data_IF_081028733431
#
_entry.id   IF_081028733431
#
_cell.length_a   1.000
_cell.length_b   1.000
_cell.length_c   1.000
_cell.angle_alpha   90.00
_cell.angle_beta   90.00
_cell.angle_gamma   90.00
#
_symmetry.space_group_name_H-M   'P 1'
#
loop_
_entity.id
_entity.type
_entity.pdbx_description
1 polymer ?
#
# COMPACT_ATOMS: atom_id res chain seq x y z
N UNK A 1 1.28 -25.27 4.64
CA UNK A 1 2.24 -24.91 4.15
C UNK A 1 2.17 -24.18 2.65
N UNK A 2 1.58 -23.59 2.42
CA UNK A 2 1.64 -22.80 0.88
C UNK A 2 2.68 -22.59 0.25
N UNK A 3 3.39 -22.48 -0.59
CA UNK A 3 4.61 -22.00 -0.78
C UNK A 3 4.22 -20.43 -1.37
N UNK A 4 5.37 -19.81 -0.75
CA UNK A 4 4.68 -17.98 -1.18
C UNK A 4 5.64 -18.10 -2.57
N UNK A 5 5.07 -17.74 -3.82
CA UNK A 5 5.18 -17.82 -4.95
C UNK A 5 6.45 -16.16 -4.47
N UNK A 6 7.72 -16.65 -5.10
CA UNK A 6 9.09 -15.94 -5.05
C UNK A 6 8.86 -14.43 -5.50
N UNK A 7 8.83 -13.41 -5.45
CA UNK A 7 9.40 -12.10 -6.26
C UNK A 7 9.38 -12.57 -7.45
N UNK A 8 10.77 -13.25 -7.66
CA UNK A 8 11.41 -13.87 -8.84
C UNK A 8 10.17 -14.33 -10.08
N UNK A 9 9.26 -15.12 -9.46
CA UNK A 9 8.13 -15.86 -10.01
C UNK A 9 7.52 -14.66 -11.04
N UNK A 10 6.77 -13.53 -10.04
CA UNK A 10 6.35 -12.59 -10.77
C UNK A 10 6.90 -11.53 -11.41
N UNK A 11 7.89 -10.91 -11.25
CA UNK A 11 9.34 -10.59 -12.06
C UNK A 11 9.20 -11.45 -13.43
N UNK A 12 9.34 -12.51 -13.45
CA UNK A 12 9.38 -13.54 -15.06
C UNK A 12 8.07 -13.04 -15.13
N UNK A 13 6.84 -13.53 -14.77
CA UNK A 13 5.75 -13.20 -15.55
C UNK A 13 5.33 -11.86 -15.81
N UNK A 14 5.62 -11.15 -15.81
CA UNK A 14 5.46 -9.36 -15.98
C UNK A 14 6.64 -9.66 -17.51
N UNK A 15 7.71 -10.23 -17.10
CA UNK A 15 8.52 -9.74 -18.00
C UNK A 15 8.38 -10.42 -19.50
N UNK A 16 7.77 -11.64 -19.06
CA UNK A 16 7.14 -12.75 -20.63
C UNK A 16 6.35 -12.01 -21.15
N UNK A 17 5.13 -10.95 -20.56
CA UNK A 17 3.98 -10.56 -20.79
C UNK A 17 4.44 -8.90 -21.70
N UNK A 18 5.79 -8.41 -22.05
CA UNK A 18 6.49 -8.02 -22.69
C UNK A 18 6.82 -8.14 -24.39
N UNK A 19 6.69 -9.49 -24.62
CA UNK A 19 6.67 -9.58 -26.07
C UNK A 19 5.34 -9.69 -26.62
N UNK A 20 4.32 -9.69 -26.69
CA UNK A 20 3.08 -9.33 -27.36
C UNK A 20 1.71 -8.71 -26.56
N UNK A 21 1.04 -8.24 -26.90
CA UNK A 21 0.29 -7.11 -26.30
C UNK A 21 -1.12 -7.69 -25.90
N UNK A 22 -0.91 -8.76 -25.11
CA UNK A 22 -1.89 -9.40 -24.19
C UNK A 22 -1.62 -8.98 -23.12
N UNK A 23 -2.81 -8.20 -22.47
CA UNK A 23 -2.48 -7.56 -21.07
C UNK A 23 -3.74 -8.66 -20.23
N UNK A 24 -2.80 -9.33 -19.87
CA UNK A 24 -3.60 -10.27 -18.53
C UNK A 24 -3.83 -9.25 -17.64
N UNK A 25 -5.17 -9.31 -17.86
CA UNK A 25 -5.77 -7.78 -16.92
C UNK A 25 -5.93 -8.98 -15.20
N UNK A 26 -5.88 -10.20 -15.33
CA UNK A 26 -5.77 -10.69 -13.76
C UNK A 26 -4.68 -10.83 -12.72
N UNK A 27 -3.46 -10.31 -12.69
CA UNK A 27 -2.44 -10.43 -11.73
C UNK A 27 -2.81 -9.25 -11.25
N UNK A 28 -2.93 -9.45 -10.35
CA UNK A 28 -3.16 -8.54 -9.06
C UNK A 28 -1.50 -9.03 -7.97
N UNK A 29 -0.95 -7.79 -7.81
CA UNK A 29 0.55 -8.05 -7.23
C UNK A 29 0.00 -8.20 -5.83
N UNK A 30 0.84 -8.73 -5.21
CA UNK A 30 0.93 -8.77 -3.65
C UNK A 30 0.68 -8.34 -3.02
N UNK A 31 -0.09 -8.18 -1.98
CA UNK A 31 -0.94 -6.96 -1.25
C UNK A 31 0.05 -5.87 -0.42
N UNK A 32 1.48 -7.02 0.08
CA UNK A 32 2.46 -5.84 0.43
C UNK A 32 2.95 -4.88 -0.52
N UNK A 33 2.74 -4.70 -1.85
CA UNK A 33 3.08 -4.16 -2.30
C UNK A 33 2.35 -2.62 -2.41
N UNK A 34 1.40 -3.10 -2.82
CA UNK A 34 -0.14 -2.42 -2.79
C UNK A 34 0.05 -1.35 -1.48
N UNK A 35 -0.15 -2.02 -0.14
CA UNK A 35 0.41 -1.59 1.26
C UNK A 35 1.51 -0.02 0.69
N UNK A 36 3.10 -0.89 0.58
CA UNK A 36 4.38 0.10 -0.19
C UNK A 36 3.56 0.97 -1.24
N UNK A 37 2.47 1.00 -2.11
CA UNK A 37 2.38 1.97 -2.97
C UNK A 37 1.18 3.32 -2.49
N UNK A 38 0.44 2.72 -1.23
CA UNK A 38 -0.40 3.23 -0.78
C UNK A 38 0.39 3.82 0.50
N UNK A 39 1.38 3.33 1.20
CA UNK A 39 1.90 4.26 1.85
C UNK A 39 3.12 5.66 1.61
N UNK A 40 3.46 5.24 0.22
CA UNK A 40 4.27 6.36 -0.46
C UNK A 40 3.61 6.58 -1.57
N UNK A 41 2.24 6.91 -1.62
CA UNK A 41 1.18 7.50 -1.88
C UNK A 41 2.03 7.51 -3.78
N UNK A 42 2.13 6.33 -4.14
CA UNK A 42 2.61 6.33 -5.58
C UNK A 42 1.47 6.49 -6.63
N UNK A 43 0.86 7.23 -6.55
CA UNK A 43 0.20 7.22 -7.30
C UNK A 43 -0.58 8.44 -7.97
N UNK A 44 -1.24 8.73 -9.19
CA UNK A 44 -1.88 10.56 -9.57
C UNK A 44 -2.93 10.51 -8.40
N UNK A 45 -2.65 11.28 -7.35
CA UNK A 45 -3.67 11.62 -6.55
C UNK A 45 -4.48 12.64 -6.33
N UNK A 46 -4.31 13.56 -7.67
CA UNK A 46 -5.59 14.43 -8.07
C UNK A 46 -6.03 14.02 -9.03
N UNK A 47 -6.09 12.69 -9.65
CA UNK A 47 -7.24 11.97 -9.99
C UNK A 47 -7.85 10.74 -9.89
N UNK A 48 -7.25 10.61 -8.56
CA UNK A 48 -7.68 9.40 -7.63
C UNK A 48 -9.94 9.64 -7.25
N UNK A 49 -10.69 8.60 -7.92
CA UNK A 49 -11.87 8.23 -6.99
C UNK A 49 -12.41 7.16 -7.21
N UNK A 50 -13.15 7.30 -6.54
CA UNK A 50 -13.87 5.38 -5.91
C UNK A 50 -14.45 5.06 -6.92
N UNK A 51 -15.42 3.69 -7.26
CA UNK A 51 -16.11 2.98 -8.21
C UNK A 51 -16.89 3.83 -8.34
N UNK A 52 -18.01 4.68 -7.58
CA UNK A 52 -19.27 5.06 -8.18
C UNK A 52 -18.77 6.48 -8.60
N UNK A 53 -17.56 6.61 -8.61
CA UNK A 53 -16.79 8.04 -9.30
C UNK A 53 -16.46 9.20 -8.90
N UNK A 54 -17.09 9.62 -7.02
CA UNK A 54 -16.15 10.84 -6.24
C UNK A 54 -15.26 10.88 -6.62
N UNK A 55 -14.83 11.87 -6.14
CA UNK A 55 -13.19 12.28 -6.36
C UNK A 55 -12.67 11.55 -4.81
N UNK A 56 -11.21 11.63 -4.53
CA UNK A 56 -11.10 11.17 -3.67
C UNK A 56 -9.39 12.33 -3.37
N UNK A 57 -9.43 12.36 -2.34
CA UNK A 57 -8.33 13.36 -1.38
C UNK A 57 -7.56 12.70 -1.07
N UNK A 58 -7.08 12.25 -0.48
CA UNK A 58 -5.53 11.75 0.58
C UNK A 58 -4.75 12.48 1.19
N UNK A 59 -5.75 13.25 2.12
CA UNK A 59 -4.76 14.20 2.85
C UNK A 59 -3.41 13.65 3.98
N UNK A 60 -3.93 12.54 4.62
CA UNK A 60 -2.59 11.56 5.39
C UNK A 60 -2.89 10.29 4.86
N UNK A 61 -2.28 9.25 4.39
CA UNK A 61 -2.33 8.15 3.88
C UNK A 61 -2.77 7.42 5.35
N UNK A 62 -2.64 7.24 6.62
CA UNK A 62 -2.59 6.79 7.55
C UNK A 62 -1.16 6.22 7.93
N UNK A 63 -1.31 5.81 9.22
CA UNK A 63 0.14 4.96 9.93
C UNK A 63 0.07 3.21 9.01
N UNK A 64 0.69 2.94 9.36
CA UNK A 64 0.66 1.16 8.26
C UNK A 64 0.79 0.45 9.80
N UNK A 65 -0.10 -0.68 10.43
CA UNK A 65 -0.37 -1.52 11.28
C UNK A 65 -0.07 -2.98 10.47
N UNK A 66 0.68 -3.57 11.57
CA UNK A 66 1.83 -4.89 10.92
C UNK A 66 0.70 -4.94 12.17
N UNK A 67 -0.35 -5.43 13.05
CA UNK A 67 -1.21 -5.98 13.62
C UNK A 67 -2.48 -6.23 12.87
N UNK A 68 -3.51 -7.21 13.52
CA UNK A 68 -4.31 -7.57 13.60
C UNK A 68 -5.58 -6.43 12.88
N UNK A 69 -6.23 -6.44 12.21
CA UNK A 69 -6.85 -5.23 12.07
C UNK A 69 -6.81 -4.31 10.47
N UNK A 70 -6.95 -3.22 10.64
CA UNK A 70 -7.12 -2.14 9.23
C UNK A 70 -5.75 -2.06 8.79
N UNK A 71 -5.36 -2.23 7.55
CA UNK A 71 -3.70 -2.40 7.00
C UNK A 71 -3.20 -0.42 7.04
N UNK A 72 -4.04 0.51 7.31
CA UNK A 72 -3.05 1.96 7.81
C UNK A 72 -4.72 2.60 8.85
N UNK A 73 -3.96 2.74 9.81
CA UNK A 73 -5.17 3.45 10.75
C UNK A 73 -4.76 5.17 10.74
N UNK A 74 -6.22 5.68 11.29
CA UNK A 74 -6.04 7.03 11.44
C UNK A 74 -5.84 7.81 9.82
N UNK A 75 -6.05 6.91 9.24
CA UNK A 75 -5.75 8.35 8.03
C UNK A 75 -6.94 9.52 7.78
N UNK A 76 -6.76 10.53 7.18
CA UNK A 76 -7.37 11.26 6.78
C UNK A 76 -7.73 11.39 5.51
N UNK A 77 -8.93 11.33 4.80
CA UNK A 77 -9.80 10.98 3.81
C UNK A 77 -10.70 12.20 3.48
N UNK A 78 -10.52 12.70 1.82
CA UNK A 78 -11.84 13.40 1.69
C UNK A 78 -12.59 12.56 0.43
N UNK A 79 -13.48 12.75 0.32
CA UNK A 79 -14.44 11.69 -0.80
C UNK A 79 -15.64 12.41 -1.48
N UNK A 80 -15.44 12.79 -2.43
CA UNK A 80 -16.86 14.20 -3.11
C UNK A 80 -16.37 15.27 -2.88
N UNK A 81 -17.46 15.98 -2.35
CA UNK A 81 -17.74 17.06 -1.44
C UNK A 81 -18.19 16.93 0.11
N UNK A 82 -17.90 16.11 0.55
CA UNK A 82 -17.60 15.75 1.86
C UNK A 82 -16.48 16.59 2.92
N UNK A 83 -16.74 16.78 4.01
CA UNK A 83 -15.42 16.77 4.83
C UNK A 83 -14.35 16.16 5.03
N UNK A 84 -13.60 16.20 5.36
CA UNK A 84 -12.56 15.21 5.15
C UNK A 84 -12.69 14.29 6.73
N UNK A 85 -12.17 13.06 6.51
CA UNK A 85 -13.03 12.03 7.37
C UNK A 85 -11.55 11.79 8.09
N UNK A 86 -11.36 11.47 9.30
CA UNK A 86 -10.45 10.66 10.16
C UNK A 86 -10.71 8.91 9.98
N UNK A 87 -9.99 8.25 9.60
CA UNK A 87 -10.35 6.81 9.57
C UNK A 87 -9.50 5.89 9.30
N UNK A 88 -9.65 4.17 9.34
CA UNK A 88 -8.98 3.69 8.90
C UNK A 88 -8.86 3.19 7.26
N UNK A 89 -8.07 2.64 6.76
CA UNK A 89 -8.31 2.51 5.28
C UNK A 89 -7.51 0.74 5.06
N UNK A 90 -8.18 0.43 4.17
CA UNK A 90 -8.11 -1.39 4.48
C UNK A 90 -7.70 -1.79 2.67
N UNK A 91 -6.89 -2.72 2.46
CA UNK A 91 -6.05 -2.82 0.94
C UNK A 91 -6.00 -4.43 0.76
N UNK A 92 -6.90 -4.97 -0.28
CA UNK A 92 -7.97 -5.68 -0.79
C UNK A 92 -6.90 -6.07 -2.25
N UNK A 93 -6.50 -7.44 -2.30
CA UNK A 93 -6.27 -7.44 -3.87
C UNK A 93 -7.60 -7.37 -5.13
N UNK A 94 -8.85 -7.75 -3.91
CA UNK A 94 -9.85 -7.63 -5.17
C UNK A 94 -11.02 -7.59 -3.89
N UNK A 95 -12.50 -6.88 -4.63
CA UNK A 95 -13.36 -6.56 -3.76
C UNK A 95 -13.85 -7.37 -2.53
N UNK A 96 -14.27 -8.80 -2.99
CA UNK A 96 -14.44 -9.89 -2.43
C UNK A 96 -13.79 -9.98 -1.16
N UNK A 97 -12.52 -9.81 -1.27
CA UNK A 97 -11.44 -10.00 0.41
C UNK A 97 -12.30 -9.11 1.16
N UNK A 98 -13.47 -7.94 1.35
CA UNK A 98 -14.09 -7.27 2.47
C UNK A 98 -15.12 -8.31 2.75
N UNK A 99 -15.65 -9.43 2.44
CA UNK A 99 -16.49 -10.12 2.75
C UNK A 99 -16.05 -11.46 2.98
N UNK A 100 -15.31 -11.97 2.27
CA UNK A 100 -14.22 -13.33 2.69
C UNK A 100 -13.62 -13.70 4.01
N UNK A 101 -13.13 -12.33 4.43
CA UNK A 101 -11.99 -12.10 5.57
C UNK A 101 -13.28 -11.50 6.89
N UNK A 102 -14.42 -11.38 6.22
CA UNK A 102 -15.68 -10.97 7.41
C UNK A 102 -15.58 -9.40 8.39
N UNK A 103 -14.75 -8.72 7.41
CA UNK A 103 -14.98 -7.29 7.59
C UNK A 103 -15.68 -6.46 7.62
N UNK A 104 -16.90 -6.81 7.14
CA UNK A 104 -18.37 -6.35 7.60
C UNK A 104 -18.94 -6.47 8.85
N UNK A 105 -18.25 -7.44 9.95
CA UNK A 105 -18.84 -8.05 11.02
C UNK A 105 -17.88 -8.02 12.05
N UNK A 106 -16.75 -7.33 11.98
CA UNK A 106 -15.48 -6.82 13.00
C UNK A 106 -15.15 -6.08 13.42
N UNK A 107 -15.45 -5.69 14.35
CA UNK A 107 -15.62 -4.13 15.05
C UNK A 107 -14.28 -3.34 14.88
N UNK A 108 -13.11 -4.37 14.55
CA UNK A 108 -11.66 -3.99 14.26
C UNK A 108 -12.01 -2.69 12.94
N UNK A 109 -13.19 -3.24 12.14
CA UNK A 109 -12.91 -2.21 10.83
C UNK A 109 -14.02 -1.33 10.95
N UNK A 110 -14.61 -1.32 11.78
CA UNK A 110 -16.18 0.12 12.07
C UNK A 110 -15.20 1.63 11.27
N UNK A 111 -13.83 1.35 11.33
CA UNK A 111 -13.86 3.15 11.27
C UNK A 111 -12.83 2.74 9.77
N UNK A 112 -13.24 1.96 9.11
CA UNK A 112 -12.82 1.87 7.97
C UNK A 112 -13.59 2.98 7.03
N UNK A 113 -12.59 4.20 6.51
CA UNK A 113 -13.40 5.00 5.87
C UNK A 113 -12.87 4.91 4.16
N UNK A 114 -12.31 4.04 3.68
CA UNK A 114 -11.83 4.39 2.25
C UNK A 114 -11.21 2.18 1.96
N UNK A 115 -11.69 1.62 1.22
CA UNK A 115 -11.63 0.22 1.16
C UNK A 115 -10.49 0.52 -0.18
N UNK A 116 -9.12 0.15 -0.07
CA UNK A 116 -8.34 -0.11 -1.82
C UNK A 116 -8.25 -1.59 -2.10
N UNK A 117 -8.83 -1.74 -3.34
CA UNK A 117 -8.36 -2.81 -3.86
C UNK A 117 -7.07 -2.75 -5.38
N UNK A 118 -6.73 -3.62 -5.73
CA UNK A 118 -6.12 -3.84 -6.52
C UNK A 118 -7.39 -3.06 -8.09
N UNK A 119 -7.97 -4.02 -8.72
CA UNK A 119 -8.48 -3.86 -9.76
C UNK A 119 -10.21 -4.20 -9.54
N UNK A 120 -11.05 -3.80 -9.80
CA UNK A 120 -12.64 -4.08 -9.26
C UNK A 120 -14.05 -3.85 -10.57
N UNK A 121 -14.43 -5.40 -10.71
CA UNK A 121 -15.58 -5.56 -11.02
C UNK A 121 -16.38 -5.47 -9.73
N UNK A 122 -17.13 -4.09 -9.82
CA UNK A 122 -17.88 -3.56 -8.74
C UNK A 122 -18.96 -4.63 -8.33
N UNK A 123 -19.47 -4.58 -6.97
CA UNK A 123 -20.21 -5.20 -5.95
C UNK A 123 -20.63 -4.69 -5.09
N UNK A 124 -19.75 -4.02 -4.17
CA UNK A 124 -20.32 -3.30 -2.90
C UNK A 124 -19.85 -2.27 -2.47
N UNK A 125 -20.40 -1.26 -2.19
CA UNK A 125 -19.74 0.23 -2.32
C UNK A 125 -19.36 0.79 -0.84
N UNK A 126 -19.79 -0.27 -0.04
CA UNK A 126 -19.83 0.14 1.48
C UNK A 126 -18.79 -0.71 2.26
N UNK A 127 -17.61 -0.11 2.48
CA UNK A 127 -17.25 1.19 2.54
C UNK A 127 -17.19 1.86 1.27
N UNK A 128 -16.79 3.36 1.20
CA UNK A 128 -16.54 3.25 -0.33
C UNK A 128 -15.00 2.82 -0.59
N UNK A 129 -15.31 2.32 -2.16
CA UNK A 129 -14.13 1.52 -2.57
C UNK A 129 -13.55 2.16 -3.61
N UNK A 130 -11.64 2.26 -3.64
CA UNK A 130 -11.29 2.84 -4.80
C UNK A 130 -10.76 1.62 -5.68
N UNK A 131 -10.33 1.15 -6.79
CA UNK A 131 -9.23 0.72 -7.38
C UNK A 131 -8.04 2.04 -7.74
N UNK A 132 -7.44 1.10 -6.97
CA UNK A 132 -5.94 1.57 -7.51
C UNK A 132 -4.97 1.74 -8.73
N UNK A 133 -5.04 0.39 -9.41
CA UNK A 133 -4.30 -0.15 -10.54
C UNK A 133 -4.24 1.44 -11.59
N UNK A 134 -5.44 1.72 -11.80
CA UNK A 134 -5.77 3.05 -13.14
C UNK A 134 -4.83 4.26 -12.38
N UNK A 135 -4.24 4.73 -11.35
CA UNK A 135 -3.82 5.74 -10.63
C UNK A 135 -2.30 5.44 -9.97
N UNK A 136 -1.80 4.24 -10.85
CA UNK A 136 -0.09 4.52 -10.75
C UNK A 136 0.51 5.36 -11.06
N UNK A 137 1.63 5.95 -10.87
CA UNK A 137 2.48 7.41 -10.81
C UNK A 137 3.48 6.77 -11.29
N UNK A 138 3.45 5.35 -11.67
CA UNK A 138 4.61 4.94 -13.04
C UNK A 138 3.97 3.12 -13.41
N UNK A 139 5.18 2.68 -14.10
CA UNK A 139 4.68 1.22 -14.72
C UNK A 139 4.26 0.66 -13.35
N UNK A 140 3.70 -0.56 -13.26
CA UNK A 140 4.14 -1.30 -11.96
C UNK A 140 5.79 -2.23 -11.95
N UNK A 141 5.56 -2.53 -12.83
CA UNK A 141 7.31 -2.81 -13.39
C UNK A 141 8.49 -2.25 -13.03
N UNK A 142 8.14 -0.68 -12.81
CA UNK A 142 9.08 0.25 -12.40
C UNK A 142 8.94 0.30 -10.75
N UNK A 143 7.63 0.48 -10.53
CA UNK A 143 7.32 0.15 -8.80
C UNK A 143 7.72 -0.84 -8.39
N UNK A 144 7.78 -2.15 -8.57
CA UNK A 144 8.24 -3.15 -8.39
C UNK A 144 10.00 -3.26 -7.86
N UNK A 145 10.73 -2.81 -9.11
CA UNK A 145 12.19 -2.16 -8.63
C UNK A 145 12.27 -1.49 -7.27
N UNK A 146 11.94 -0.63 -7.56
CA UNK A 146 11.69 0.55 -6.36
C UNK A 146 11.41 -0.14 -5.26
N UNK A 147 9.99 -0.98 -4.92
CA UNK A 147 9.56 -1.98 -3.87
C UNK A 147 10.55 -2.75 -3.08
N UNK A 148 11.10 -3.42 -4.21
CA UNK A 148 12.10 -4.47 -3.70
C UNK A 148 13.33 -4.27 -3.32
N UNK A 149 13.80 -2.66 -3.40
CA UNK A 149 15.16 -2.37 -2.67
C UNK A 149 14.44 -1.72 -0.99
N UNK A 150 13.10 -1.18 -0.94
CA UNK A 150 12.58 -0.85 0.04
C UNK A 150 12.54 -2.30 0.99
N UNK A 151 12.40 -2.90 0.60
CA UNK A 151 11.66 -4.64 1.51
C UNK A 151 13.14 -4.35 2.69
N UNK A 152 12.36 -4.62 4.16
CA UNK A 152 13.12 -4.71 5.32
C UNK A 152 13.94 -5.96 5.61
N UNK A 153 15.07 -5.96 4.98
CA UNK A 153 15.95 -7.56 4.96
C UNK A 153 17.10 -7.07 4.32
N UNK A 154 17.15 -6.25 3.44
CA UNK A 154 18.74 -5.65 3.14
C UNK A 154 19.39 -4.94 3.52
N UNK A 155 18.78 -4.21 4.83
CA UNK A 155 19.83 -3.94 5.44
C UNK A 155 21.47 -4.12 5.86
N UNK A 156 22.30 -3.82 4.38
CA UNK A 156 23.88 -4.84 4.69
C UNK A 156 24.07 -5.27 6.34
N UNK A 157 24.63 -5.67 6.53
CA UNK A 157 25.05 -6.48 7.87
C UNK A 157 26.40 -5.59 8.45
N UNK A 158 26.29 -4.40 7.88
CA UNK A 158 27.47 -3.67 8.48
C UNK A 158 27.02 -2.11 8.35
N UNK A 159 25.77 -2.19 8.44
CA UNK A 159 25.00 -0.82 9.07
C UNK A 159 24.10 -0.95 10.60
N UNK A 160 25.08 -1.31 11.54
CA UNK A 160 24.95 -1.58 12.53
C UNK A 160 24.41 0.36 13.20
N UNK A 161 22.92 0.32 13.60
CA UNK A 161 22.66 1.87 14.05
C UNK A 161 22.74 2.82 13.85
N UNK A 162 23.11 2.91 11.96
CA UNK A 162 23.35 4.23 11.24
C UNK A 162 22.25 5.36 11.74
N UNK A 163 21.52 5.80 12.86
CA UNK A 163 20.37 6.47 12.72
C UNK A 163 21.42 7.23 14.24
N UNK A 164 22.35 6.44 14.80
CA UNK A 164 23.67 7.05 15.56
C UNK A 164 24.75 7.18 15.22
N UNK A 165 24.71 7.41 13.55
CA UNK A 165 25.88 7.54 12.63
C UNK A 165 27.16 8.90 13.10
N UNK A 166 26.17 9.82 13.02
CA UNK A 166 26.88 11.36 13.87
C UNK A 166 27.44 10.98 15.18
N UNK A 167 27.04 10.92 16.17
CA UNK A 167 27.08 10.32 17.50
C UNK A 167 28.45 9.34 17.29
N UNK A 168 28.55 8.16 16.75
CA UNK A 168 29.43 7.46 16.35
C UNK A 168 31.04 7.71 16.07
N UNK A 169 30.87 9.30 15.86
CA UNK A 169 32.04 9.63 15.14
C UNK A 169 32.49 10.59 16.43
N UNK A 170 31.68 10.84 17.17
CA UNK A 170 32.24 11.93 18.57
C UNK A 170 32.75 10.93 19.84
N UNK A 171 33.72 11.64 19.79
CA UNK A 171 34.70 10.76 21.40
C UNK A 171 33.56 10.87 22.64
N UNK A 172 34.26 10.20 23.48
CA UNK A 172 33.92 9.94 24.86
C UNK A 172 33.57 11.52 25.56
N UNK A 173 35.11 12.18 24.93
CA UNK A 173 34.99 13.32 25.88
C UNK A 173 34.25 14.61 25.60
N UNK A 174 33.63 14.40 24.16
CA UNK A 174 33.11 15.52 23.06
C UNK A 174 31.34 15.37 23.73
N UNK A 175 31.31 13.76 24.19
CA UNK A 175 30.03 13.38 24.20
C UNK A 175 29.70 14.05 25.38
N UNK A 176 30.30 14.74 26.52
CA UNK A 176 30.27 15.14 27.84
C UNK A 176 30.07 16.57 27.68
N UNK A 177 30.27 17.47 26.54
CA UNK A 177 29.76 18.70 26.44
C UNK A 177 28.71 19.27 25.65
N UNK A 178 27.97 17.85 24.88
CA UNK A 178 26.36 18.20 25.12
C UNK A 178 25.39 17.94 25.77
#
# INVERSE_FOLDING_TARGET
MTPGISSEFYLRALASVRGDGFLCEDVSPPERWMQQIWRHQRLHRDQLRTLDGQGVRVLHPGFWNREAGPDFRDAVIQIGGEPARRGDVELDRAVGGWRSHHHAGNPAYRFVVLHVVWTSPVVDLHPPVMAMQPYLDAPLGELASWLEHEAPGLLPANLPGHCCGPLGKVSPEQFREI
#
